data_IF_654091253203
#
_entry.id   IF_654091253203
#
_cell.length_a   1.000
_cell.length_b   1.000
_cell.length_c   1.000
_cell.angle_alpha   90.00
_cell.angle_beta   90.00
_cell.angle_gamma   90.00
#
_symmetry.space_group_name_H-M   'P 1'
#
loop_
_entity.id
_entity.type
_entity.pdbx_description
1 polymer ?
#
# COMPACT_ATOMS: atom_id res chain seq x y z
N UNK A 1 0.06 3.55 -28.84
CA UNK A 1 0.94 3.99 -27.86
C UNK A 1 2.11 4.31 -28.75
N UNK A 2 2.25 5.63 -29.10
CA UNK A 2 3.54 6.00 -29.48
C UNK A 2 4.69 5.85 -28.41
N UNK A 3 5.81 4.97 -28.67
CA UNK A 3 7.45 5.60 -27.86
C UNK A 3 7.28 6.70 -26.84
N UNK A 4 7.09 7.61 -27.52
CA UNK A 4 7.08 8.88 -26.36
C UNK A 4 6.37 8.98 -25.66
N UNK A 5 5.45 8.80 -25.46
CA UNK A 5 3.59 8.33 -24.36
C UNK A 5 3.87 7.50 -23.68
N UNK A 6 4.86 6.42 -23.91
CA UNK A 6 5.00 5.29 -22.86
C UNK A 6 6.44 6.00 -22.24
N UNK A 7 7.23 6.26 -22.48
CA UNK A 7 8.03 7.15 -21.51
C UNK A 7 7.66 7.83 -20.61
N UNK A 8 6.78 8.87 -21.19
CA UNK A 8 5.85 10.06 -20.54
C UNK A 8 5.21 8.96 -19.31
N UNK A 9 4.52 8.62 -19.35
CA UNK A 9 3.77 7.95 -18.66
C UNK A 9 4.33 7.30 -17.22
N UNK A 10 5.69 6.19 -17.71
CA UNK A 10 6.34 5.70 -16.88
C UNK A 10 7.41 6.88 -15.54
N UNK A 11 7.81 8.20 -16.57
CA UNK A 11 7.97 9.21 -16.20
C UNK A 11 7.26 10.22 -15.13
N UNK A 12 6.16 10.05 -15.52
CA UNK A 12 4.82 10.36 -14.21
C UNK A 12 4.70 9.13 -13.25
N UNK A 13 4.38 8.58 -13.62
CA UNK A 13 4.69 7.14 -12.19
C UNK A 13 5.70 7.60 -11.40
N UNK A 14 6.90 7.37 -11.80
CA UNK A 14 8.10 7.62 -10.95
C UNK A 14 8.04 9.32 -10.08
N UNK A 15 7.79 10.35 -10.83
CA UNK A 15 7.44 11.69 -10.26
C UNK A 15 5.97 11.78 -9.32
N UNK A 16 5.47 10.74 -9.24
CA UNK A 16 4.16 10.84 -8.32
C UNK A 16 4.83 9.93 -7.12
N UNK A 17 5.08 8.69 -7.33
CA UNK A 17 6.28 7.45 -6.70
C UNK A 17 6.84 8.20 -5.25
N UNK A 18 7.30 9.82 -5.88
CA UNK A 18 8.76 10.33 -5.03
C UNK A 18 7.95 11.14 -4.23
N UNK A 19 7.15 11.51 -4.39
CA UNK A 19 6.13 12.37 -3.83
C UNK A 19 4.98 11.58 -2.49
N UNK A 20 5.11 9.87 -2.84
CA UNK A 20 4.15 9.12 -2.71
C UNK A 20 5.32 8.19 -1.29
N UNK A 21 5.78 9.07 -0.12
CA UNK A 21 6.78 7.87 0.33
C UNK A 21 5.77 7.35 1.53
N UNK A 22 5.08 6.34 1.18
CA UNK A 22 4.05 5.36 2.23
C UNK A 22 4.99 4.75 3.26
N UNK A 23 5.86 4.44 2.88
CA UNK A 23 6.63 3.90 4.12
C UNK A 23 7.26 4.44 5.26
N UNK A 24 7.53 5.66 4.34
CA UNK A 24 7.83 6.71 5.72
C UNK A 24 6.91 7.57 6.49
N UNK A 25 5.83 7.69 6.12
CA UNK A 25 4.45 8.19 6.66
C UNK A 25 3.92 7.08 7.75
N UNK A 26 3.89 5.36 7.21
CA UNK A 26 3.47 4.85 7.87
C UNK A 26 4.72 4.61 9.41
N UNK A 27 6.21 4.76 8.89
CA UNK A 27 6.70 4.48 10.14
C UNK A 27 7.02 5.84 11.02
N UNK A 28 6.53 6.82 10.22
CA UNK A 28 6.75 8.45 11.22
C UNK A 28 5.22 8.02 12.47
N UNK A 29 4.30 7.16 12.23
CA UNK A 29 2.80 7.04 12.75
C UNK A 29 3.01 5.74 13.85
N UNK A 30 4.69 5.43 13.63
CA UNK A 30 5.10 3.75 14.57
C UNK A 30 4.36 2.45 13.77
N UNK A 31 4.10 2.29 12.86
CA UNK A 31 3.36 1.57 11.92
C UNK A 31 4.48 1.23 10.76
N UNK A 32 5.25 -0.53 11.15
CA UNK A 32 6.62 -0.61 10.96
C UNK A 32 6.14 -2.20 10.14
N UNK A 33 6.87 -2.84 8.89
CA UNK A 33 6.65 -4.07 8.50
C UNK A 33 7.58 -4.66 9.08
N UNK A 34 6.66 -5.00 10.21
CA UNK A 34 7.71 -5.68 11.74
C UNK A 34 6.26 -7.46 12.19
N UNK A 35 5.49 -7.35 11.22
CA UNK A 35 4.68 -8.65 10.93
C UNK A 35 3.61 -8.14 12.28
N UNK A 36 3.21 -6.99 12.77
CA UNK A 36 2.62 -6.68 13.68
C UNK A 36 1.20 -5.93 12.77
N UNK A 37 -0.05 -6.38 13.78
CA UNK A 37 -1.24 -6.02 13.67
C UNK A 37 -1.42 -4.29 13.98
N UNK A 38 -2.27 -3.33 13.12
CA UNK A 38 -2.53 -2.77 12.99
C UNK A 38 -4.28 -1.70 13.14
N UNK A 39 -4.38 -1.37 13.58
CA UNK A 39 -6.06 -1.05 13.32
C UNK A 39 -6.28 -0.26 11.25
N UNK A 40 -7.11 -0.44 10.69
CA UNK A 40 -7.34 -0.27 9.41
C UNK A 40 -7.49 1.21 9.31
N UNK A 41 -7.92 1.88 10.47
CA UNK A 41 -8.03 3.48 10.22
C UNK A 41 -7.01 4.00 10.50
N UNK A 42 -6.21 3.52 11.51
CA UNK A 42 -4.47 3.85 11.65
C UNK A 42 -3.73 4.01 10.84
N UNK A 43 -3.92 2.95 9.93
CA UNK A 43 -2.80 3.02 8.61
C UNK A 43 -3.20 3.83 7.44
N UNK A 44 -4.68 3.69 7.68
CA UNK A 44 -5.28 5.17 6.54
C UNK A 44 -5.15 6.76 6.98
N UNK A 45 -5.03 7.35 8.01
CA UNK A 45 -5.01 7.60 8.77
C UNK A 45 -3.49 8.94 8.40
N UNK A 46 -2.96 7.57 8.97
CA UNK A 46 -0.83 7.97 8.76
C UNK A 46 -0.75 8.22 7.12
N UNK A 47 -1.18 7.13 6.39
CA UNK A 47 -1.13 7.92 4.63
C UNK A 47 -1.71 9.18 4.47
N UNK A 48 -3.04 9.34 4.87
CA UNK A 48 -3.47 10.43 4.47
C UNK A 48 -3.37 11.48 4.83
N UNK A 49 -2.88 11.54 6.18
CA UNK A 49 -1.79 13.19 6.74
C UNK A 49 -0.44 12.99 5.62
N UNK A 50 0.41 11.76 5.94
CA UNK A 50 1.19 11.90 5.15
C UNK A 50 1.17 12.58 3.63
N UNK A 51 -0.03 12.16 2.65
CA UNK A 51 -0.02 12.44 1.40
C UNK A 51 -1.02 14.17 1.79
N UNK A 52 -1.96 14.34 2.23
CA UNK A 52 -2.79 15.33 2.21
C UNK A 52 -4.09 15.01 1.16
N UNK A 53 -4.66 13.60 1.12
CA UNK A 53 -5.50 13.70 0.38
C UNK A 53 -6.41 12.38 0.70
N UNK A 54 -7.10 11.98 0.33
CA UNK A 54 -7.60 10.84 0.79
C UNK A 54 -7.06 9.48 -0.15
N UNK A 55 -7.27 8.12 0.21
CA UNK A 55 -6.31 6.87 -0.69
C UNK A 55 -7.79 5.70 0.01
N UNK A 56 -7.53 4.97 -0.79
CA UNK A 56 -8.29 3.83 -0.55
C UNK A 56 -6.77 2.84 -0.52
N UNK A 57 -7.15 1.76 1.04
CA UNK A 57 -6.25 0.73 1.06
C UNK A 57 -7.11 -0.27 1.04
N UNK A 58 -6.42 -1.16 0.42
CA UNK A 58 -6.57 -2.56 -0.05
C UNK A 58 -5.99 -3.95 0.49
N UNK A 59 -6.30 -4.99 0.98
CA UNK A 59 -6.25 -5.93 1.90
C UNK A 59 -5.94 -7.56 1.49
N UNK A 60 -5.18 -8.52 1.34
CA UNK A 60 -5.51 -9.63 0.87
C UNK A 60 -5.55 -10.66 2.29
N UNK A 61 -5.84 -11.60 1.65
CA UNK A 61 -5.72 -12.81 2.83
C UNK A 61 -5.18 -13.49 2.61
N UNK A 62 -3.75 -14.03 3.78
CA UNK A 62 -2.54 -14.59 3.84
C UNK A 62 -2.90 -16.10 3.62
N UNK A 63 -2.19 -16.91 4.07
CA UNK A 63 -1.94 -18.35 4.22
C UNK A 63 -2.66 -18.61 5.57
N UNK A 64 -2.59 -17.58 6.54
CA UNK A 64 -3.40 -17.72 7.70
C UNK A 64 -4.27 -17.49 7.95
N UNK A 65 -5.14 -16.47 7.14
CA UNK A 65 -6.26 -16.48 7.06
C UNK A 65 -6.55 -14.66 7.65
N UNK A 66 -4.94 -14.15 7.79
CA UNK A 66 -4.74 -12.64 8.41
C UNK A 66 -5.22 -11.79 6.97
N UNK A 67 -5.76 -10.60 7.42
CA UNK A 67 -5.94 -9.54 6.83
C UNK A 67 -4.74 -8.91 6.29
N UNK A 68 -4.01 -8.88 5.69
CA UNK A 68 -2.56 -8.36 4.94
C UNK A 68 -2.64 -7.04 4.41
N UNK A 69 -2.41 -5.78 4.98
CA UNK A 69 -2.18 -5.06 3.68
C UNK A 69 -0.81 -5.08 3.20
N UNK A 70 -2.07 -4.76 1.79
CA UNK A 70 -1.66 -5.14 0.12
C UNK A 70 -1.52 -3.78 -0.78
N UNK A 71 -2.56 -3.21 -1.05
CA UNK A 71 -2.55 -1.92 -2.19
C UNK A 71 -2.36 -0.58 -1.47
N UNK A 72 -2.16 0.36 -1.65
CA UNK A 72 -2.89 1.80 -1.67
C UNK A 72 -2.99 2.19 -2.90
N UNK A 73 -3.75 2.53 -3.24
CA UNK A 73 -4.62 3.26 -4.53
C UNK A 73 -4.83 5.29 -3.38
N UNK A 74 -4.05 5.68 -4.85
CA UNK A 74 -4.02 7.27 -4.70
C UNK A 74 -4.18 8.20 -5.57
N UNK A 75 -5.60 8.36 -6.03
CA UNK A 75 -5.75 9.39 -6.56
C UNK A 75 -5.61 10.15 -7.71
N UNK A 76 -4.89 10.58 -8.93
CA UNK A 76 -4.56 11.83 -9.19
C UNK A 76 -5.02 12.58 -10.39
N UNK A 77 -5.05 13.71 -10.93
CA UNK A 77 -5.59 14.12 -11.95
C UNK A 77 -5.69 13.71 -13.52
N UNK A 78 -6.55 14.51 -14.23
CA UNK A 78 -6.67 14.03 -15.38
C UNK A 78 -5.71 13.95 -16.30
N UNK A 79 -4.83 14.69 -15.62
CA UNK A 79 -3.28 15.28 -16.20
C UNK A 79 -2.14 14.05 -15.91
N UNK A 80 -2.52 13.72 -14.84
CA UNK A 80 -1.06 13.10 -14.50
C UNK A 80 -0.09 13.31 -13.29
N UNK A 81 -0.43 14.47 -13.09
CA UNK A 81 0.50 15.18 -12.49
C UNK A 81 0.58 15.41 -10.86
N UNK A 82 -0.65 15.74 -10.51
CA UNK A 82 -1.12 16.36 -9.10
C UNK A 82 -1.81 15.09 -8.72
N UNK A 83 -1.68 14.91 -7.31
CA UNK A 83 -2.55 13.85 -6.57
C UNK A 83 -3.29 15.07 -5.88
N UNK A 84 -4.47 14.55 -6.05
CA UNK A 84 -6.35 15.06 -5.71
C UNK A 84 -6.70 13.87 -4.84
N UNK A 85 -8.26 14.69 -4.05
CA UNK A 85 -8.84 13.65 -3.22
C UNK A 85 -9.54 12.74 -4.13
N UNK A 86 -9.77 11.60 -3.97
CA UNK A 86 -10.61 10.35 -4.87
C UNK A 86 -11.36 11.08 -4.43
N UNK A 87 -11.98 10.82 -5.96
CA UNK A 87 -13.86 11.31 -6.06
C UNK A 87 -14.59 10.16 -5.80
N UNK A 88 -13.85 8.64 -5.95
CA UNK A 88 -14.74 7.34 -5.33
C UNK A 88 -13.57 6.95 -4.85
N UNK A 89 -13.49 6.10 -3.32
CA UNK A 89 -12.31 6.05 -2.68
C UNK A 89 -12.42 4.39 -2.96
N UNK A 90 -11.83 3.82 -3.79
CA UNK A 90 -11.65 2.03 -3.61
C UNK A 90 -12.02 1.47 -2.19
N UNK A 91 -13.16 0.85 -1.82
CA UNK A 91 -13.71 0.03 -0.54
C UNK A 91 -13.23 -1.04 -0.76
N UNK A 92 -12.27 -1.27 0.13
CA UNK A 92 -12.21 -2.87 0.29
C UNK A 92 -12.85 -3.75 1.58
N UNK A 93 -13.47 -4.61 0.67
CA UNK A 93 -14.42 -5.24 1.52
C UNK A 93 -12.98 -6.29 2.31
N UNK A 94 -12.13 -5.99 2.07
CA UNK A 94 -11.23 -7.63 2.46
C UNK A 94 -10.36 -7.02 3.63
N UNK A 95 -10.42 -6.07 4.19
CA UNK A 95 -9.75 -5.43 4.88
C UNK A 95 -10.63 -5.81 6.27
N UNK A 96 -10.19 -5.87 7.44
CA UNK A 96 -10.59 -6.55 8.53
C UNK A 96 -10.04 -5.02 9.54
N UNK A 97 -10.69 -5.18 10.14
CA UNK A 97 -10.89 -3.54 11.44
C UNK A 97 -9.02 -4.04 11.97
N UNK A 98 -8.58 -4.74 11.92
CA UNK A 98 -7.26 -4.84 12.36
C UNK A 98 -6.00 -5.61 11.17
N UNK A 99 -5.42 -5.45 10.75
CA UNK A 99 -4.61 -5.48 9.46
C UNK A 99 -3.00 -5.66 9.91
N UNK A 100 -2.29 -7.00 9.45
CA UNK A 100 -0.91 -7.13 9.41
C UNK A 100 -0.04 -6.36 8.54
N UNK A 101 0.85 -5.84 9.07
CA UNK A 101 1.97 -5.34 8.12
C UNK A 101 2.83 -6.12 8.24
N UNK A 102 3.15 -7.28 7.12
CA UNK A 102 4.27 -7.88 7.09
C UNK A 102 5.41 -7.41 6.82
N UNK A 103 6.38 -8.45 7.61
CA UNK A 103 8.08 -8.24 7.92
C UNK A 103 8.30 -8.28 5.86
N UNK A 104 9.21 -7.00 5.65
CA UNK A 104 9.87 -7.44 4.17
C UNK A 104 10.70 -8.26 3.99
N UNK A 105 10.65 -9.88 3.82
CA UNK A 105 11.20 -10.69 3.41
C UNK A 105 12.97 -10.43 3.34
N UNK A 106 14.08 -11.16 3.85
CA UNK A 106 15.49 -11.43 3.21
C UNK A 106 15.63 -12.96 3.50
N UNK A 107 14.54 -13.70 4.30
CA UNK A 107 14.76 -15.27 4.76
C UNK A 107 13.23 -16.22 5.21
N UNK A 108 12.04 -15.57 5.25
CA UNK A 108 11.27 -16.47 5.40
C UNK A 108 10.60 -17.46 4.89
N UNK A 109 10.91 -17.62 3.56
CA UNK A 109 10.24 -18.78 2.61
C UNK A 109 11.39 -20.09 2.99
N UNK A 110 11.85 -19.92 4.04
CA UNK A 110 12.89 -21.12 4.52
C UNK A 110 11.96 -22.08 5.39
N UNK A 111 11.53 -21.50 6.29
CA UNK A 111 10.18 -21.74 7.28
C UNK A 111 8.69 -21.86 6.51
N UNK A 112 8.46 -21.98 5.16
CA UNK A 112 7.18 -22.41 4.84
C UNK A 112 7.48 -23.42 4.03
N UNK A 113 9.07 -23.71 3.43
CA UNK A 113 9.21 -24.94 3.25
C UNK A 113 9.13 -26.26 3.55
N UNK A 114 9.65 -25.87 4.93
CA UNK A 114 9.52 -26.84 6.20
C UNK A 114 7.94 -27.25 6.13
N UNK A 115 6.94 -26.44 6.00
CA UNK A 115 5.72 -27.50 6.06
C UNK A 115 5.03 -27.24 4.95
N UNK A 116 5.39 -27.07 3.73
CA UNK A 116 5.14 -27.91 2.74
C UNK A 116 5.47 -29.56 2.20
N UNK A 117 6.65 -29.90 3.27
CA UNK A 117 7.41 -31.29 2.89
C UNK A 117 6.26 -32.36 4.46
N UNK A 118 5.33 -32.33 3.01
CA UNK A 118 4.68 -33.70 3.66
C UNK A 118 4.62 -34.91 2.15
#
# INVERSE_FOLDING_TARGET
>A
MGNQQKISYFQAALALKEKVNLLQFLNDAGIKPDGGFYSYEAIKEAIEKGIGHTVGVECITDLFGNSQLFEVYVCVDKSGSKIIDCPIVPESKRCKETIEFAVFESESLLDEKSAYSL
#
